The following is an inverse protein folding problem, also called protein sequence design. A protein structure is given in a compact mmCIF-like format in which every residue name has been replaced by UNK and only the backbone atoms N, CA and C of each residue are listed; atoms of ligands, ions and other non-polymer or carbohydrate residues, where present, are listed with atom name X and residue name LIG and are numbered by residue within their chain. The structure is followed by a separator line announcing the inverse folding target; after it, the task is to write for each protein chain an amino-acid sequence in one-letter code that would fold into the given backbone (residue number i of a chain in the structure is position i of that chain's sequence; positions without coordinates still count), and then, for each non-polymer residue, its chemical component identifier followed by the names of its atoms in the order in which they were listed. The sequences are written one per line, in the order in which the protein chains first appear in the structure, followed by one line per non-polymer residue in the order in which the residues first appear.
data_IF_037643350944
#
_entry.id   IF_037643350944
#
_cell.length_a   1.000
_cell.length_b   1.000
_cell.length_c   1.000
_cell.angle_alpha   90.00
_cell.angle_beta   90.00
_cell.angle_gamma   90.00
#
_symmetry.space_group_name_H-M   'P 1'
#
loop_
_entity.id
_entity.type
_entity.pdbx_description
1 polymer ?
#
# COMPACT_ATOMS: atom_id res chain seq x y z
N UNK A 1 -15.37 -13.32 3.33
CA UNK A 1 -15.02 -13.05 2.47
C UNK A 1 -15.54 -14.32 1.21
N UNK A 2 -16.25 -13.57 0.89
CA UNK A 2 -17.22 -14.30 -0.32
C UNK A 2 -16.50 -14.67 -1.80
N UNK A 3 -15.77 -15.57 -1.88
CA UNK A 3 -14.82 -15.51 -3.14
C UNK A 3 -15.72 -16.32 -4.11
N UNK A 4 -16.33 -15.87 -5.75
CA UNK A 4 -16.94 -16.22 -6.39
C UNK A 4 -15.81 -17.08 -7.28
N UNK A 5 -15.76 -18.50 -7.92
CA UNK A 5 -15.16 -19.44 -7.87
C UNK A 5 -14.33 -18.97 -9.61
N UNK A 6 -14.82 -18.46 -10.19
CA UNK A 6 -14.82 -17.64 -11.45
C UNK A 6 -13.62 -16.79 -11.37
N UNK A 7 -13.41 -15.73 -10.64
CA UNK A 7 -12.41 -14.87 -10.30
C UNK A 7 -11.01 -15.98 -9.21
N UNK A 8 -11.78 -16.44 -8.50
CA UNK A 8 -10.08 -17.72 -8.40
C UNK A 8 -9.91 -18.46 -9.04
N UNK A 9 -10.70 -19.08 -10.20
CA UNK A 9 -9.66 -19.73 -11.46
C UNK A 9 -8.89 -18.81 -12.19
N UNK A 10 -9.62 -17.60 -12.51
CA UNK A 10 -8.97 -16.37 -13.13
C UNK A 10 -7.62 -16.07 -12.52
N UNK A 11 -8.26 -16.01 -11.38
CA UNK A 11 -6.32 -15.51 -10.56
C UNK A 11 -5.50 -16.15 -10.33
N UNK A 12 -5.79 -17.89 -10.42
CA UNK A 12 -4.59 -18.90 -10.46
C UNK A 12 -4.45 -19.25 -12.09
N UNK A 13 -5.06 -18.77 -12.81
CA UNK A 13 -4.38 -18.79 -14.20
C UNK A 13 -3.33 -17.63 -14.36
N UNK A 14 -3.69 -16.37 -14.68
CA UNK A 14 -2.55 -15.93 -14.37
C UNK A 14 -1.61 -15.59 -13.35
N UNK A 15 -1.63 -16.14 -12.32
CA UNK A 15 -0.53 -16.45 -11.12
C UNK A 15 0.35 -17.49 -11.48
N UNK A 16 -0.45 -18.55 -12.57
CA UNK A 16 0.21 -20.02 -12.80
C UNK A 16 1.26 -19.57 -13.81
N UNK A 17 0.77 -18.39 -14.01
CA UNK A 17 1.48 -18.59 -15.84
C UNK A 17 2.40 -17.02 -15.81
N UNK A 18 2.90 -16.61 -14.72
CA UNK A 18 3.73 -15.45 -15.33
C UNK A 18 4.63 -14.88 -15.77
N UNK A 19 5.46 -15.25 -16.73
CA UNK A 19 6.20 -15.28 -17.18
C UNK A 19 5.30 -14.84 -18.71
N UNK A 20 4.74 -15.67 -19.48
CA UNK A 20 3.53 -15.44 -20.38
C UNK A 20 2.55 -14.24 -20.03
N UNK A 21 2.31 -14.20 -19.00
CA UNK A 21 1.79 -12.76 -18.16
C UNK A 21 2.46 -11.33 -18.58
N UNK A 22 3.82 -11.59 -18.31
CA UNK A 22 4.69 -10.75 -18.66
C UNK A 22 5.18 -10.46 -20.11
N UNK A 23 4.71 -11.33 -21.02
CA UNK A 23 5.33 -11.46 -22.29
C UNK A 23 3.82 -10.48 -22.64
N UNK A 24 2.59 -10.95 -22.60
CA UNK A 24 1.83 -10.05 -22.72
C UNK A 24 1.59 -8.79 -22.57
N UNK A 25 1.80 -8.45 -21.37
CA UNK A 25 2.12 -7.07 -21.27
C UNK A 25 3.49 -6.27 -22.49
N UNK A 26 4.55 -7.44 -22.47
CA UNK A 26 5.36 -6.25 -23.42
C UNK A 26 4.74 -6.13 -24.52
N UNK A 27 4.39 -7.29 -25.27
CA UNK A 27 3.26 -7.06 -26.69
C UNK A 27 2.06 -5.56 -26.48
N UNK A 28 1.63 -5.99 -25.45
CA UNK A 28 0.71 -4.90 -25.04
C UNK A 28 1.47 -3.29 -25.10
N UNK A 29 2.87 -3.41 -24.45
CA UNK A 29 3.36 -2.15 -24.47
C UNK A 29 3.79 -1.92 -26.25
N UNK A 30 4.43 -3.16 -26.53
CA UNK A 30 4.78 -3.13 -28.40
C UNK A 30 3.78 -1.97 -28.85
N UNK A 31 2.55 -3.15 -28.91
CA UNK A 31 1.35 -2.80 -30.06
C UNK A 31 0.75 -0.93 -29.48
N UNK A 32 1.35 -0.47 -28.26
CA UNK A 32 0.59 0.85 -27.89
C UNK A 32 1.97 2.10 -27.86
N UNK A 33 3.17 1.37 -28.26
CA UNK A 33 4.28 2.14 -28.02
C UNK A 33 3.93 3.96 -28.64
N UNK A 34 3.97 3.79 -29.63
CA UNK A 34 3.68 5.27 -29.75
C UNK A 34 2.73 6.22 -29.14
N UNK A 35 1.84 5.86 -28.98
CA UNK A 35 0.73 6.34 -27.56
C UNK A 35 1.63 6.17 -26.33
N UNK A 36 2.02 5.30 -25.84
CA UNK A 36 2.66 5.39 -24.36
C UNK A 36 4.20 6.37 -24.37
N UNK A 37 4.91 6.68 -25.34
CA UNK A 37 5.91 7.37 -25.62
C UNK A 37 5.37 8.60 -25.88
N UNK A 38 4.32 9.61 -26.05
CA UNK A 38 3.47 10.44 -25.72
C UNK A 38 3.18 10.58 -24.41
N UNK A 39 3.17 10.11 -23.48
CA UNK A 39 2.15 10.13 -22.30
C UNK A 39 3.76 10.42 -21.01
N UNK A 40 3.75 11.45 -20.33
CA UNK A 40 4.70 12.23 -19.56
C UNK A 40 4.22 11.67 -18.06
N UNK A 41 5.51 11.00 -17.21
CA UNK A 41 5.15 10.49 -16.14
C UNK A 41 5.81 11.83 -15.45
N UNK A 42 4.25 12.49 -14.61
CA UNK A 42 5.23 13.57 -14.22
C UNK A 42 4.34 13.54 -12.29
N UNK A 43 5.52 14.27 -11.48
CA UNK A 43 5.71 13.55 -9.94
C UNK A 43 4.55 12.51 -9.87
N UNK A 44 4.50 11.13 -9.88
CA UNK A 44 4.02 10.36 -9.29
C UNK A 44 4.27 10.20 -7.80
N UNK A 45 3.04 9.86 -7.17
CA UNK A 45 2.49 9.89 -5.65
C UNK A 45 2.44 8.54 -5.58
N UNK A 46 2.97 7.97 -4.71
CA UNK A 46 3.17 6.70 -3.90
C UNK A 46 2.71 7.15 -2.34
N UNK A 47 1.91 6.59 -1.92
CA UNK A 47 0.84 6.30 -0.60
C UNK A 47 1.46 4.89 -0.08
N UNK A 48 2.29 5.31 1.03
CA UNK A 48 2.59 3.69 1.60
C UNK A 48 2.73 3.64 3.58
N UNK A 49 3.03 2.84 4.17
CA UNK A 49 2.41 2.60 5.53
C UNK A 49 2.65 1.28 5.86
N UNK A 50 2.74 0.82 7.30
CA UNK A 50 1.91 -0.19 7.62
C UNK A 50 0.63 -0.22 7.50
N UNK A 51 0.14 -1.15 7.36
CA UNK A 51 -1.49 -1.74 6.90
C UNK A 51 -2.50 -1.16 7.77
N UNK A 52 -3.22 -0.77 7.65
CA UNK A 52 -4.42 -0.28 8.70
C UNK A 52 -4.08 1.14 8.74
N UNK A 53 -3.17 1.64 8.57
CA UNK A 53 -2.87 3.01 8.44
C UNK A 53 -3.42 4.06 8.08
N UNK A 54 -4.80 3.79 7.38
CA UNK A 54 -5.22 5.36 6.35
C UNK A 54 -4.83 5.15 5.20
N UNK A 55 -4.23 4.17 4.64
CA UNK A 55 -3.46 4.28 2.58
C UNK A 55 -4.84 4.59 2.30
N UNK A 56 -5.71 3.45 2.41
CA UNK A 56 -6.76 2.77 1.29
C UNK A 56 -7.83 4.60 1.42
N UNK A 57 -7.84 4.88 2.56
CA UNK A 57 -8.94 6.10 2.55
C UNK A 57 -7.75 7.32 2.11
N UNK A 58 -6.80 7.49 2.12
CA UNK A 58 -6.09 8.77 1.39
C UNK A 58 -6.21 8.24 -0.27
N UNK A 59 -5.91 7.41 -0.75
CA UNK A 59 -5.84 7.24 -2.03
C UNK A 59 -7.57 7.04 -2.69
N UNK A 60 -8.33 6.78 -2.07
CA UNK A 60 -10.01 6.77 -2.21
C UNK A 60 -10.03 8.55 -2.51
N UNK A 61 -9.46 8.98 -1.47
CA UNK A 61 -10.03 10.62 -1.78
C UNK A 61 -9.21 11.25 -3.19
N UNK A 62 -7.88 10.91 -2.84
CA UNK A 62 -6.97 11.53 -3.90
C UNK A 62 -7.35 10.89 -5.42
N UNK A 63 -8.25 9.61 -5.27
CA UNK A 63 -8.94 9.10 -7.07
C UNK A 63 -9.72 9.87 -7.03
N UNK A 64 -10.16 10.76 -6.58
CA UNK A 64 -11.62 11.43 -6.65
C UNK A 64 -10.66 12.71 -7.59
N UNK A 65 -9.80 12.87 -7.52
CA UNK A 65 -8.82 14.38 -8.64
C UNK A 65 -9.03 13.75 -9.81
N UNK A 66 -9.65 15.05 -10.74
CA UNK A 66 -9.70 14.75 -12.36
C UNK A 66 -8.76 14.36 -12.64
N UNK A 67 -7.23 14.72 -12.35
CA UNK A 67 -5.88 14.57 -12.95
C UNK A 67 -5.07 13.06 -12.70
N UNK A 68 -5.67 12.74 -11.68
CA UNK A 68 -5.32 11.03 -11.13
C UNK A 68 -6.13 9.84 -11.87
N UNK A 69 -4.42 9.50 -11.82
CA UNK A 69 -4.80 8.04 -12.38
C UNK A 69 -4.55 6.63 -11.49
N UNK A 70 -4.87 5.80 -11.74
CA UNK A 70 -4.53 4.79 -10.35
C UNK A 70 -5.32 3.59 -10.42
N UNK A 71 -4.84 2.46 -10.08
CA UNK A 71 -4.55 1.24 -10.31
C UNK A 71 -6.91 0.97 -9.55
N UNK A 72 -7.42 -0.05 -10.49
CA UNK A 72 -8.87 -0.63 -10.05
C UNK A 72 -8.88 -1.89 -9.73
N UNK A 73 -10.71 -2.50 -8.86
CA UNK A 73 -10.26 -3.75 -8.90
C UNK A 73 -11.03 -4.10 -10.32
N UNK A 74 -11.12 -3.64 -11.21
CA UNK A 74 -11.31 -4.26 -12.81
C UNK A 74 -10.04 -4.24 -13.38
N UNK A 75 -8.97 -4.16 -12.62
CA UNK A 75 -7.55 -4.41 -13.63
C UNK A 75 -6.82 -5.62 -13.13
N UNK A 76 -7.65 -6.39 -11.73
CA UNK A 76 -7.43 -7.62 -11.25
C UNK A 76 -7.84 -8.67 -11.91
N UNK A 77 -7.43 -9.88 -12.68
CA UNK A 77 -6.47 -10.96 -12.09
C UNK A 77 -5.44 -10.01 -13.55
N UNK A 78 -5.23 -9.42 -14.34
CA UNK A 78 -4.26 -9.17 -15.57
C UNK A 78 -4.01 -8.04 -15.51
N UNK A 79 -3.10 -7.42 -14.20
CA UNK A 79 -2.20 -6.55 -14.35
C UNK A 79 -1.29 -6.47 -14.83
N UNK A 80 -0.86 -7.16 -15.95
CA UNK A 80 0.51 -6.84 -16.81
C UNK A 80 -0.14 -6.45 -17.83
N UNK A 81 -1.36 -6.86 -18.29
CA UNK A 81 -2.26 -6.24 -19.48
C UNK A 81 -3.18 -5.48 -19.46
N UNK A 82 -3.08 -4.09 -18.61
CA UNK A 82 -4.89 -3.58 -17.91
C UNK A 82 -5.39 -2.69 -19.54
N UNK A 83 -4.91 -2.87 -20.17
CA UNK A 83 -5.64 -2.02 -21.40
C UNK A 83 -6.27 -2.98 -22.54
N UNK A 84 -6.13 -3.50 -22.42
CA UNK A 84 -6.56 -4.91 -23.14
C UNK A 84 -7.10 -5.53 -22.55
N UNK A 85 -7.23 -6.14 -21.14
CA UNK A 85 -8.18 -7.02 -20.05
C UNK A 85 -9.35 -5.81 -19.69
N UNK A 86 -9.42 -4.19 -19.39
CA UNK A 86 -10.21 -3.59 -19.42
C UNK A 86 -11.17 -3.76 -20.46
N UNK A 87 -10.11 -3.50 -21.95
CA UNK A 87 -11.12 -3.16 -23.14
C UNK A 87 -12.44 -4.33 -23.41
N UNK A 88 -11.72 -5.83 -22.78
CA UNK A 88 -12.38 -7.17 -22.64
C UNK A 88 -13.39 -6.58 -21.93
N UNK A 89 -12.87 -6.67 -20.65
CA UNK A 89 -14.32 -6.43 -19.66
C UNK A 89 -15.35 -5.21 -19.98
N UNK A 90 -15.46 -4.60 -20.72
CA UNK A 90 -16.20 -3.27 -21.33
C UNK A 90 -17.10 -4.45 -22.58
N UNK A 91 -16.53 -5.09 -23.25
CA UNK A 91 -17.32 -5.24 -24.41
C UNK A 91 -17.86 -6.95 -23.69
N UNK A 92 -17.86 -7.00 -22.53
CA UNK A 92 -18.41 -8.08 -22.03
C UNK A 92 -19.71 -7.97 -21.35
N UNK A 93 -19.95 -6.17 -20.80
CA UNK A 93 -20.70 -5.38 -20.02
C UNK A 93 -20.12 -6.04 -18.76
N UNK A 94 -19.19 -6.34 -18.20
CA UNK A 94 -19.10 -6.39 -16.78
C UNK A 94 -19.04 -5.42 -15.80
N UNK A 95 -19.78 -5.46 -15.04
CA UNK A 95 -20.22 -4.75 -14.08
C UNK A 95 -18.58 -4.42 -13.27
N UNK A 96 -18.10 -3.62 -13.23
CA UNK A 96 -16.34 -3.53 -13.13
C UNK A 96 -16.29 -3.00 -11.75
N UNK A 97 -15.62 -3.82 -10.94
CA UNK A 97 -15.34 -3.04 -9.92
C UNK A 97 -14.57 -1.89 -9.61
N UNK A 98 -14.86 -0.37 -9.83
CA UNK A 98 -14.51 0.62 -10.04
C UNK A 98 -13.87 1.15 -9.32
N UNK A 99 -13.83 0.82 -7.37
CA UNK A 99 -12.92 1.23 -6.72
C UNK A 99 -11.31 1.57 -6.89
N UNK A 100 -10.94 1.99 -6.38
CA UNK A 100 -9.36 2.09 -6.55
C UNK A 100 -8.84 1.42 -5.48
N UNK A 101 -7.76 0.48 -5.72
CA UNK A 101 -6.93 -0.57 -4.90
C UNK A 101 -5.23 -0.27 -5.19
N UNK A 102 -4.71 -1.12 -4.79
CA UNK A 102 -2.97 -1.55 -4.48
C UNK A 102 -2.82 -2.70 -5.26
N UNK A 103 -2.54 -2.99 -6.59
CA UNK A 103 -2.04 -4.09 -7.14
C UNK A 103 -0.83 -4.30 -7.94
N UNK A 104 0.16 -2.79 -7.18
CA UNK A 104 1.09 -3.09 -8.00
C UNK A 104 1.93 -4.43 -7.35
N UNK A 105 1.82 -4.75 -6.13
CA UNK A 105 3.02 -5.82 -5.45
C UNK A 105 3.03 -7.22 -6.24
N UNK A 106 1.92 -7.71 -6.64
CA UNK A 106 2.43 -9.04 -7.70
C UNK A 106 3.23 -8.54 -8.98
N UNK A 107 3.43 -7.24 -9.48
CA UNK A 107 4.45 -6.75 -10.59
C UNK A 107 5.83 -6.92 -10.12
N UNK A 108 6.14 -6.49 -8.97
CA UNK A 108 7.26 -6.39 -7.87
C UNK A 108 7.62 -8.14 -7.65
N UNK A 109 6.64 -9.05 -7.33
CA UNK A 109 7.18 -10.34 -7.25
C UNK A 109 7.57 -10.84 -8.38
N UNK A 110 7.04 -10.75 -9.08
CA UNK A 110 7.32 -11.24 -10.65
C UNK A 110 9.18 -11.23 -11.18
N UNK A 111 9.31 -9.73 -10.97
CA UNK A 111 10.78 -9.65 -11.31
C UNK A 111 11.94 -9.27 -10.16
N UNK A 112 11.14 -9.38 -8.49
CA UNK A 112 12.29 -9.58 -7.48
C UNK A 112 11.84 -10.78 -6.80
N UNK A 113 12.64 -11.82 -7.03
CA UNK A 113 12.79 -13.32 -6.50
C UNK A 113 12.53 -12.88 -4.92
N UNK A 114 12.54 -13.53 -3.91
CA UNK A 114 12.47 -13.72 -2.66
C UNK A 114 12.11 -12.15 -1.83
N UNK A 115 11.22 -11.56 -2.56
CA UNK A 115 10.90 -10.16 -1.94
C UNK A 115 9.61 -10.23 -1.15
N UNK A 116 9.30 -11.36 -1.00
CA UNK A 116 8.62 -11.55 0.60
C UNK A 116 8.62 -12.84 1.24
N UNK A 117 10.18 -13.29 1.34
CA UNK A 117 10.71 -14.60 1.70
C UNK A 117 11.45 -13.57 2.65
N UNK A 118 10.43 -14.51 4.41
CA UNK A 118 10.68 -14.15 5.60
C UNK A 118 12.50 -13.46 5.97
N UNK A 119 13.22 -14.53 5.14
CA UNK A 119 14.66 -14.55 5.69
C UNK A 119 15.21 -13.78 4.92
N UNK A 120 15.10 -13.04 3.88
CA UNK A 120 15.60 -11.99 3.11
C UNK A 120 15.30 -10.89 3.40
N UNK A 121 15.47 -9.08 3.28
CA UNK A 121 15.53 -8.26 3.48
C UNK A 121 14.71 -7.72 2.40
N UNK A 122 13.87 -6.78 2.47
CA UNK A 122 12.70 -6.53 1.46
C UNK A 122 13.12 -5.01 1.03
N UNK A 123 14.16 -4.58 1.77
CA UNK A 123 14.46 -3.06 0.59
C UNK A 123 15.03 -2.77 -0.43
N UNK A 124 14.46 -1.94 -1.17
CA UNK A 124 15.25 -1.99 -2.16
C UNK A 124 15.76 -0.47 -2.24
N UNK A 125 16.57 -0.55 -2.97
CA UNK A 125 17.67 0.44 -3.21
C UNK A 125 18.14 1.00 -4.64
N UNK A 126 19.05 2.36 -5.12
CA UNK A 126 19.17 2.63 -6.33
C UNK A 126 20.44 1.23 -6.80
N UNK A 127 21.13 0.66 -6.00
CA UNK A 127 21.90 -0.52 -6.35
C UNK A 127 20.91 -1.84 -6.65
N UNK A 128 19.64 -1.84 -5.97
CA UNK A 128 18.67 -2.97 -7.03
C UNK A 128 18.41 -2.91 -7.94
N UNK A 129 18.32 -1.42 -8.76
CA UNK A 129 17.79 -1.50 -10.16
C UNK A 129 18.08 -2.72 -11.21
N UNK A 130 16.99 -2.73 -11.82
CA UNK A 130 16.88 -3.75 -12.97
C UNK A 130 16.01 -3.37 -14.15
N UNK A 131 17.33 -2.92 -15.30
CA UNK A 131 16.76 -2.35 -16.47
C UNK A 131 15.35 -2.86 -16.90
N UNK A 132 15.27 -4.37 -16.85
CA UNK A 132 14.23 -4.99 -17.30
C UNK A 132 12.88 -4.54 -16.55
N UNK A 133 12.85 -4.66 -15.25
CA UNK A 133 12.21 -4.07 -14.43
C UNK A 133 11.41 -2.51 -14.98
N UNK A 134 12.55 -1.76 -14.65
CA UNK A 134 12.09 -0.44 -14.45
C UNK A 134 11.79 0.12 -16.06
N UNK A 135 11.91 -0.31 -16.71
CA UNK A 135 11.19 0.15 -18.06
C UNK A 135 9.78 -0.61 -18.12
N UNK A 136 9.70 -1.82 -18.25
CA UNK A 136 8.65 -2.54 -17.80
C UNK A 136 7.50 -1.70 -16.78
N UNK A 137 7.81 -1.25 -15.39
CA UNK A 137 7.41 -0.15 -14.72
C UNK A 137 6.98 0.99 -15.42
N UNK A 138 7.50 1.65 -15.97
CA UNK A 138 7.65 2.66 -16.23
C UNK A 138 6.47 2.84 -17.84
N UNK A 139 6.92 1.65 -18.50
CA UNK A 139 5.10 1.48 -19.17
C UNK A 139 3.94 1.16 -19.09
N UNK A 140 4.17 0.45 -17.70
CA UNK A 140 2.86 0.09 -16.58
C UNK A 140 2.26 1.17 -16.12
N UNK A 141 3.23 2.03 -15.54
CA UNK A 141 2.87 3.42 -15.53
C UNK A 141 1.78 4.39 -16.18
N UNK A 142 2.55 4.19 -17.35
CA UNK A 142 1.63 5.02 -18.69
C UNK A 142 0.89 4.32 -19.07
N UNK A 143 0.73 3.27 -19.04
CA UNK A 143 -0.31 2.08 -19.42
C UNK A 143 -1.70 3.07 -18.36
N UNK A 144 -1.36 2.83 -17.61
CA UNK A 144 -2.61 3.03 -15.95
C UNK A 144 -2.95 4.72 -16.34
N UNK A 145 -2.20 5.61 -16.90
CA UNK A 145 -2.03 7.02 -16.89
C UNK A 145 -3.32 6.94 -18.51
N UNK A 146 -2.79 6.31 -19.41
CA UNK A 146 -3.63 6.07 -20.79
C UNK A 146 -5.16 5.33 -20.41
N UNK A 147 -5.04 4.76 -19.48
CA UNK A 147 -6.42 3.66 -19.57
C UNK A 147 -7.31 4.81 -18.60
N UNK A 148 -7.25 5.43 -17.52
CA UNK A 148 -7.59 6.72 -16.45
C UNK A 148 -7.86 7.45 -17.51
N UNK A 149 -7.17 7.99 -18.72
CA UNK A 149 -7.44 9.45 -19.13
C UNK A 149 -6.61 10.54 -18.08
N UNK A 150 -5.70 10.35 -17.00
CA UNK A 150 -5.32 10.70 -16.16
C UNK A 150 -3.69 11.65 -16.34
N UNK A 151 -3.55 12.82 -15.86
CA UNK A 151 -1.88 13.16 -16.10
C UNK A 151 -1.02 12.99 -15.15
N UNK A 152 -1.49 12.80 -13.89
CA UNK A 152 -0.84 11.98 -12.45
C UNK A 152 -1.12 10.83 -12.02
N UNK A 153 0.20 10.03 -12.05
CA UNK A 153 -0.05 8.51 -11.22
C UNK A 153 -0.28 8.24 -9.74
N UNK A 154 -0.89 7.66 -9.19
CA UNK A 154 -1.19 8.10 -7.93
C UNK A 154 -1.30 6.05 -7.64
N UNK A 155 0.04 6.10 -7.12
CA UNK A 155 -0.38 4.53 -6.15
C UNK A 155 -0.41 4.29 -4.93
N UNK A 156 -1.00 3.03 -4.50
CA UNK A 156 -0.99 2.93 -2.96
C UNK A 156 -0.10 1.55 -2.78
N UNK A 157 1.00 1.64 -2.05
CA UNK A 157 1.41 0.19 -1.75
C UNK A 157 2.02 0.13 -0.19
N UNK A 158 1.21 -0.95 0.84
CA UNK A 158 2.64 -1.21 2.05
C UNK A 158 3.53 -1.39 2.08
N UNK A 159 4.61 -2.40 0.51
CA UNK A 159 5.57 -2.27 0.46
C UNK A 159 6.30 -1.17 0.27
N UNK A 160 5.67 -0.39 -0.35
CA UNK A 160 6.91 0.79 -1.02
C UNK A 160 6.79 1.66 -0.05
N UNK A 161 7.11 1.17 0.92
CA UNK A 161 7.96 1.86 2.38
C UNK A 161 9.32 1.17 2.51
N UNK A 162 9.44 -0.45 2.09
CA UNK A 162 10.62 -0.48 1.38
C UNK A 162 11.23 0.02 0.50
N UNK A 163 10.62 0.48 -0.87
CA UNK A 163 11.19 0.69 -1.84
C UNK A 163 11.33 2.30 -2.27
N UNK A 164 11.44 3.24 -1.09
CA UNK A 164 11.39 4.81 -1.67
C UNK A 164 12.98 4.93 -2.13
N UNK A 165 13.88 4.31 -1.67
CA UNK A 165 15.07 4.71 -2.15
C UNK A 165 15.18 4.17 -3.16
N UNK A 166 14.42 2.95 -4.09
CA UNK A 166 14.28 2.73 -5.69
C UNK A 166 13.82 3.25 -6.57
N UNK A 167 12.18 4.18 -5.66
CA UNK A 167 11.31 4.89 -6.49
C UNK A 167 11.65 6.08 -7.17
N UNK A 168 12.46 6.74 -5.80
CA UNK A 168 13.08 7.97 -5.78
C UNK A 168 14.27 8.34 -6.93
N UNK A 169 14.67 6.56 -7.05
CA UNK A 169 16.07 6.91 -7.94
C UNK A 169 15.80 6.59 -9.74
N UNK A 170 14.54 6.00 -9.52
CA UNK A 170 13.98 5.46 -10.75
C UNK A 170 13.07 6.99 -11.30
N UNK A 171 11.92 7.43 -10.60
CA UNK A 171 11.16 8.52 -10.28
C UNK A 171 11.76 9.98 -9.76
N UNK A 172 12.94 10.69 -10.52
CA UNK A 172 13.24 11.66 -9.58
C UNK A 172 12.56 12.61 -9.15
N UNK A 173 10.99 12.89 -9.45
CA UNK A 173 9.98 13.90 -9.42
C UNK A 173 9.04 13.18 -8.35
N UNK A 174 9.15 12.02 -8.05
CA UNK A 174 8.09 11.18 -7.41
C UNK A 174 8.06 11.93 -5.82
N UNK A 175 6.74 12.00 -5.07
CA UNK A 175 6.41 11.87 -4.09
C UNK A 175 5.90 10.59 -3.26
N UNK A 176 6.13 10.77 -2.05
CA UNK A 176 5.71 9.36 -0.68
C UNK A 176 5.04 10.24 0.49
N UNK A 177 3.83 9.65 0.39
CA UNK A 177 3.06 9.83 1.14
C UNK A 177 3.12 8.59 2.62
N UNK A 178 3.51 8.51 3.59
CA UNK A 178 3.75 7.74 4.98
C UNK A 178 2.55 8.08 5.51
N UNK A 179 1.47 7.20 5.11
CA UNK A 179 0.47 7.08 6.56
C UNK A 179 0.89 6.57 7.66
N UNK A 180 0.15 7.11 8.68
CA UNK A 180 0.79 6.34 10.50
C UNK A 180 -0.33 6.79 11.02
N UNK A 181 -0.42 6.07 12.24
CA UNK A 181 -1.48 5.90 12.74
C UNK A 181 -0.83 5.47 14.38
N UNK A 182 -2.10 5.92 15.24
CA UNK A 182 -1.09 5.70 16.42
C UNK A 182 -0.97 4.59 16.84
N UNK A 183 0.24 4.38 17.80
CA UNK A 183 0.74 2.72 17.52
C UNK A 183 -0.30 2.12 18.05
N UNK A 184 -1.30 2.08 19.35
CA UNK A 184 -1.90 0.74 19.96
C UNK A 184 -2.55 0.70 19.34
N UNK A 185 -3.76 1.73 18.52
CA UNK A 185 -4.80 2.21 18.02
C UNK A 185 -4.73 1.18 16.42
N UNK A 186 -3.62 1.17 15.98
CA UNK A 186 -3.14 0.56 14.77
C UNK A 186 -2.63 -1.20 15.07
N UNK A 187 -2.08 -1.53 15.67
CA UNK A 187 -2.11 -3.24 16.16
C UNK A 187 -2.91 -3.43 16.56
N UNK A 188 -3.89 -2.82 17.29
CA UNK A 188 -5.70 -2.84 17.72
C UNK A 188 -6.21 -3.83 16.34
N UNK A 189 -6.13 -2.64 15.19
CA UNK A 189 -6.63 -2.79 14.22
C UNK A 189 -6.37 -3.80 13.19
N UNK A 190 -4.61 -3.97 13.09
CA UNK A 190 -4.16 -5.12 12.64
C UNK A 190 -4.41 -6.73 12.89
N UNK A 191 -4.66 -6.55 14.54
CA UNK A 191 -5.10 -7.71 15.12
C UNK A 191 -5.97 -8.09 14.65
N UNK A 192 -7.38 -7.29 14.68
CA UNK A 192 -8.76 -7.42 14.09
C UNK A 192 -8.88 -8.21 12.61
N UNK A 193 -7.90 -7.43 11.78
CA UNK A 193 -7.93 -7.93 10.69
C UNK A 193 -7.48 -9.07 10.53
N UNK A 194 -5.76 -9.50 11.06
CA UNK A 194 -5.26 -10.33 11.15
C UNK A 194 -6.51 -11.86 11.67
N UNK A 195 -7.63 -11.68 12.51
CA UNK A 195 -7.96 -12.40 13.13
C UNK A 195 -9.22 -13.00 12.02
N UNK A 196 -9.86 -11.85 11.58
CA UNK A 196 -10.94 -11.92 10.35
C UNK A 196 -9.99 -13.01 9.30
N UNK A 197 -8.62 -12.36 8.42
CA UNK A 197 -8.45 -13.50 7.57
C UNK A 197 -7.69 -14.89 8.25
N UNK A 198 -7.54 -15.08 9.32
CA UNK A 198 -7.31 -16.86 9.90
C UNK A 198 -8.55 -17.18 9.94
N UNK A 199 -9.61 -16.69 10.15
CA UNK A 199 -10.85 -17.27 10.10
C UNK A 199 -11.87 -17.52 8.98
N UNK A 200 -11.46 -15.90 7.59
CA UNK A 200 -11.44 -16.82 6.16
C UNK A 200 -10.58 -17.98 5.79
N UNK A 201 -9.60 -17.96 6.27
CA UNK A 201 -8.71 -18.88 5.94
C UNK A 201 -9.18 -20.47 6.12
N UNK A 202 -9.56 -20.36 7.31
CA UNK A 202 -10.22 -21.84 8.24
C UNK A 202 -11.51 -22.56 7.56
N UNK A 203 -12.22 -21.02 6.77
CA UNK A 203 -13.89 -21.59 6.68
C UNK A 203 -13.74 -22.06 4.98
N UNK A 204 -12.31 -21.57 3.88
CA UNK A 204 -12.33 -21.05 2.84
C UNK A 204 -10.87 -21.70 2.37
N UNK A 205 -10.01 -22.66 2.17
CA UNK A 205 -8.63 -23.11 1.50
C UNK A 205 -8.19 -22.26 0.75
N UNK A 206 -9.01 -21.40 -0.13
CA UNK A 206 -8.96 -20.99 -1.37
C UNK A 206 -8.16 -19.50 -1.04
N UNK A 207 -8.68 -18.84 -0.02
CA UNK A 207 -8.00 -17.49 0.42
C UNK A 207 -6.99 -17.54 0.81
N UNK A 208 -5.95 -17.93 1.00
CA UNK A 208 -4.56 -17.91 1.06
C UNK A 208 -4.09 -17.67 0.00
N UNK A 209 -4.54 -18.45 -1.08
CA UNK A 209 -3.84 -17.94 -1.85
C UNK A 209 -3.99 -17.10 -3.45
N UNK A 210 -5.41 -17.00 -2.92
CA UNK A 210 -5.89 -16.06 -3.52
C UNK A 210 -5.30 -14.24 -2.97
N UNK A 211 -5.49 -14.31 -1.74
CA UNK A 211 -4.60 -13.08 -1.42
C UNK A 211 -2.96 -12.80 -1.61
N UNK A 212 -2.08 -14.10 -1.67
CA UNK A 212 -1.52 -13.65 -2.04
C UNK A 212 -0.99 -13.98 -3.42
N UNK A 213 -2.01 -14.20 -4.31
CA UNK A 213 -1.63 -13.73 -6.01
C UNK A 213 -2.51 -12.13 -5.71
N UNK A 214 -2.92 -11.60 -4.81
CA UNK A 214 -3.40 -10.67 -5.29
C UNK A 214 -2.62 -9.24 -4.60
N UNK A 215 -1.37 -9.78 -3.58
CA UNK A 215 -0.21 -9.18 -3.28
C UNK A 215 -0.49 -9.03 -1.58
N UNK A 216 -1.34 -9.67 -1.32
CA UNK A 216 -1.06 -9.19 0.19
C UNK A 216 -0.59 -10.64 1.01
N UNK A 217 0.48 -10.00 1.72
CA UNK A 217 0.95 -11.12 3.02
C UNK A 217 0.95 -10.57 4.50
N UNK A 218 -0.01 -9.49 4.75
CA UNK A 218 0.02 -8.84 6.30
C UNK A 218 -0.38 -9.26 7.25
N UNK A 219 -1.91 -10.24 6.43
CA UNK A 219 -2.69 -10.99 7.47
C UNK A 219 -2.84 -12.52 7.35
N UNK A 220 -3.52 -13.17 7.87
CA UNK A 220 -4.02 -14.43 7.94
C UNK A 220 -2.55 -15.32 8.44
N UNK A 221 -2.57 -16.85 8.22
CA UNK A 221 -1.95 -17.95 8.52
C UNK A 221 -0.75 -17.94 8.18
N UNK A 222 -0.57 -17.33 6.69
CA UNK A 222 0.38 -16.95 6.09
C UNK A 222 1.10 -15.15 5.70
N UNK A 223 0.98 -14.92 6.85
CA UNK A 223 1.50 -13.81 7.17
C UNK A 223 3.04 -13.52 7.12
N UNK A 224 3.51 -12.39 5.78
CA UNK A 224 4.86 -11.69 6.27
C UNK A 224 4.93 -10.95 6.91
N UNK A 225 6.00 -10.20 7.04
CA UNK A 225 6.60 -8.64 7.89
C UNK A 225 7.06 -8.15 6.49
N UNK A 226 6.91 -7.18 6.56
CA UNK A 226 8.09 -6.26 5.87
C UNK A 226 9.39 -6.33 6.58
N UNK A 227 10.01 -6.93 5.66
CA UNK A 227 11.44 -7.01 6.37
C UNK A 227 12.74 -5.98 6.20
N UNK A 228 12.63 -5.08 7.17
CA UNK A 228 13.30 -3.96 7.01
C UNK A 228 14.63 -4.04 7.70
N UNK A 229 14.79 -4.45 8.77
CA UNK A 229 16.48 -5.19 9.24
C UNK A 229 16.05 -6.42 9.97
N UNK A 230 16.67 -6.94 9.76
CA UNK A 230 17.08 -8.86 10.32
C UNK A 230 16.70 -8.55 11.71
N UNK A 231 17.47 -8.17 12.30
CA UNK A 231 17.48 -8.38 13.93
C UNK A 231 15.83 -8.24 13.78
N UNK A 232 15.19 -6.82 14.33
CA UNK A 232 13.85 -6.96 14.31
C UNK A 232 13.05 -7.86 13.46
N UNK A 233 13.04 -8.47 12.69
CA UNK A 233 12.38 -9.60 11.51
C UNK A 233 12.15 -10.42 12.54
N UNK A 234 13.34 -10.96 12.84
CA UNK A 234 13.52 -11.89 13.74
C UNK A 234 12.88 -12.33 15.17
N UNK A 235 12.75 -10.82 15.88
CA UNK A 235 11.51 -10.79 16.69
C UNK A 235 10.35 -10.51 16.60
N UNK A 236 10.00 -10.19 15.45
CA UNK A 236 8.08 -10.00 14.70
C UNK A 236 8.35 -11.59 14.88
N UNK A 237 8.91 -12.58 13.88
CA UNK A 237 8.61 -13.77 13.68
C UNK A 237 8.69 -14.69 15.27
N UNK A 238 9.54 -14.58 15.88
CA UNK A 238 9.41 -15.28 17.55
C UNK A 238 8.26 -14.96 17.95
N UNK A 239 7.91 -13.50 18.29
CA UNK A 239 7.00 -13.04 18.62
C UNK A 239 5.40 -13.38 18.03
N UNK A 240 5.16 -13.76 16.99
CA UNK A 240 4.26 -14.32 16.09
C UNK A 240 4.01 -15.60 16.24
N UNK A 241 5.43 -16.63 16.44
CA UNK A 241 5.12 -17.98 16.63
C UNK A 241 4.69 -18.23 18.48
N UNK A 242 5.06 -17.33 19.09
CA UNK A 242 4.73 -17.69 20.42
C UNK A 242 3.18 -16.82 21.27
N UNK A 243 2.21 -16.81 19.77
CA UNK A 243 1.41 -16.02 19.98
C UNK A 243 0.94 -14.93 19.95
N UNK A 244 2.30 -14.09 20.04
CA UNK A 244 2.43 -12.62 21.11
C UNK A 244 2.25 -11.44 19.90
N UNK A 245 1.01 -11.79 19.03
CA UNK A 245 0.49 -11.05 17.68
C UNK A 245 0.57 -9.96 17.86
N UNK A 246 0.16 -8.99 19.32
CA UNK A 246 0.11 -7.57 19.68
C UNK A 246 1.74 -7.13 19.64
N UNK A 247 2.75 -7.84 20.23
CA UNK A 247 3.87 -7.56 20.87
C UNK A 247 4.32 -7.93 19.36
N UNK A 248 4.75 -8.64 18.05
CA UNK A 248 4.98 -8.40 16.73
C UNK A 248 4.72 -7.50 15.76
N UNK A 249 3.39 -7.12 15.89
CA UNK A 249 2.92 -5.82 15.32
C UNK A 249 3.63 -4.84 15.79
N UNK A 250 3.73 -4.62 17.07
CA UNK A 250 4.11 -3.48 17.59
C UNK A 250 5.75 -2.95 17.18
N UNK A 251 6.60 -4.59 16.98
CA UNK A 251 7.80 -4.49 16.27
C UNK A 251 7.74 -4.28 14.87
N UNK A 252 6.60 -3.89 14.29
CA UNK A 252 6.81 -4.08 13.28
C UNK A 252 6.70 -2.45 12.39
N UNK A 253 5.63 -2.36 13.81
CA UNK A 253 5.48 -0.58 13.27
C UNK A 253 6.40 0.14 13.83
N UNK A 254 7.80 -0.22 14.71
CA UNK A 254 8.54 0.69 14.76
C UNK A 254 9.66 0.64 13.86
N UNK A 255 9.69 -1.01 13.82
CA UNK A 255 10.35 -0.72 12.20
C UNK A 255 10.32 0.08 11.20
N UNK A 256 9.16 0.11 10.60
CA UNK A 256 8.68 0.41 9.38
C UNK A 256 8.71 1.99 9.16
N UNK A 257 8.12 2.67 10.51
CA UNK A 257 8.16 4.25 10.71
C UNK A 257 9.45 4.55 10.98
N UNK A 258 10.54 4.10 11.97
CA UNK A 258 11.36 4.50 12.04
C UNK A 258 12.38 4.35 10.25
N UNK A 259 12.27 3.22 9.84
CA UNK A 259 12.85 3.97 8.85
C UNK A 259 12.45 4.24 7.69
N UNK A 260 11.04 4.80 7.54
CA UNK A 260 10.42 6.06 7.00
C UNK A 260 10.77 7.16 7.88
N UNK A 261 10.67 6.89 8.61
CA UNK A 261 11.73 8.56 9.49
C UNK A 261 13.25 8.49 9.12
N UNK A 262 14.10 7.78 9.28
CA UNK A 262 15.30 7.99 8.58
C UNK A 262 15.54 8.29 6.62
N UNK A 263 14.96 7.48 6.13
CA UNK A 263 15.02 8.21 4.94
C UNK A 263 14.75 9.80 4.57
N UNK A 264 13.13 10.29 5.44
CA UNK A 264 12.80 11.41 5.44
C UNK A 264 14.26 12.36 6.08
N UNK A 265 15.26 11.80 6.54
CA UNK A 265 16.32 12.77 7.53
C UNK A 265 17.31 12.62 5.88
N UNK A 266 16.91 11.94 5.33
CA UNK A 266 18.20 11.82 4.06
C UNK A 266 17.56 13.23 2.98
N UNK A 267 18.80 14.23 3.00
CA UNK A 267 18.83 14.86 2.12
C UNK A 267 18.34 14.91 0.53
N UNK A 268 18.26 13.83 0.30
CA UNK A 268 18.03 13.94 -1.21
C UNK A 268 16.43 13.12 -1.24
N UNK A 269 15.56 13.00 -0.10
CA UNK A 269 14.50 12.36 0.21
C UNK A 269 13.75 13.13 0.92
N UNK A 270 14.23 14.08 1.81
CA UNK A 270 13.62 15.54 2.67
C UNK A 270 12.25 15.82 2.27
N UNK A 271 12.06 16.53 0.93
CA UNK A 271 11.36 17.25 0.31
C UNK A 271 10.55 16.52 -0.23
N UNK A 272 10.74 14.99 -0.42
CA UNK A 272 9.78 14.16 -1.11
C UNK A 272 9.03 13.55 -0.23
N UNK A 273 9.17 12.86 1.10
CA UNK A 273 8.21 12.77 1.76
C UNK A 273 7.80 13.15 2.98
N UNK A 274 6.15 12.75 3.03
CA UNK A 274 5.37 13.75 3.85
C UNK A 274 4.44 12.51 4.71
N UNK A 275 4.75 12.37 6.06
CA UNK A 275 4.27 11.83 7.38
C UNK A 275 2.34 12.07 7.15
N UNK A 276 1.62 11.42 7.08
CA UNK A 276 0.01 11.81 7.46
C UNK A 276 -0.28 11.22 8.28
N UNK A 277 -0.55 11.94 9.90
CA UNK A 277 -1.36 11.16 10.74
C UNK A 277 -2.48 11.17 10.51
N UNK A 278 -3.02 9.82 10.73
CA UNK A 278 -4.25 9.71 10.74
C UNK A 278 -5.65 10.33 11.44
N UNK A 279 -5.37 10.64 12.87
CA UNK A 279 -5.87 11.44 13.74
C UNK A 279 -5.80 12.73 13.23
N UNK A 280 -5.12 13.49 12.67
CA UNK A 280 -4.94 14.54 12.21
C UNK A 280 -5.90 14.82 11.25
N UNK A 281 -5.69 13.68 10.23
CA UNK A 281 -6.42 13.64 9.26
C UNK A 281 -7.93 13.37 9.27
N UNK A 282 -8.65 12.75 10.74
CA UNK A 282 -9.65 12.83 11.19
C UNK A 282 -10.38 13.94 11.91
N UNK A 283 -9.54 14.48 12.09
CA UNK A 283 -9.78 15.87 13.21
C UNK A 283 -9.92 17.15 12.29
N UNK A 284 -8.80 17.39 11.19
CA UNK A 284 -9.02 18.43 10.62
C UNK A 284 -8.88 17.68 8.87
N UNK A 285 -9.86 17.03 8.58
CA UNK A 285 -9.78 16.50 6.82
C UNK A 285 -9.32 17.71 5.99
N UNK A 286 -9.93 18.76 5.82
CA UNK A 286 -9.96 19.83 4.69
C UNK A 286 -8.27 20.93 4.99
N UNK A 287 -7.66 20.20 6.22
CA UNK A 287 -6.46 21.11 6.03
C UNK A 287 -5.60 20.14 6.05
N UNK A 288 -5.53 19.09 6.30
CA UNK A 288 -4.70 17.99 5.57
C UNK A 288 -4.35 17.69 4.18
N UNK A 289 -6.23 17.83 3.36
CA UNK A 289 -5.93 17.66 2.39
C UNK A 289 -5.31 18.84 1.43
N UNK A 290 -5.66 20.15 1.65
CA UNK A 290 -4.95 21.03 1.33
C UNK A 290 -3.73 20.54 1.54
N UNK A 291 -2.37 20.47 2.27
CA UNK A 291 -1.20 19.98 2.67
C UNK A 291 -0.96 18.89 2.18
N UNK A 292 -1.44 17.97 1.84
CA UNK A 292 -1.56 16.63 0.66
C UNK A 292 -1.54 17.72 -0.43
N UNK A 293 -2.47 18.53 -0.92
CA UNK A 293 -2.52 18.52 -2.25
C UNK A 293 -1.36 19.33 -2.53
N UNK A 294 -1.00 20.35 -1.57
CA UNK A 294 0.36 21.44 -1.76
C UNK A 294 1.62 20.56 -2.27
N UNK A 295 1.82 19.80 -1.48
CA UNK A 295 2.60 18.88 -1.36
C UNK A 295 3.35 17.56 -2.70
N UNK A 296 1.96 17.42 -2.97
CA UNK A 296 2.40 16.95 -4.72
C UNK A 296 2.11 17.48 -5.53
N UNK A 297 1.81 18.45 -5.36
CA UNK A 297 1.27 19.59 -6.44
C UNK A 297 0.18 19.54 -7.13
N UNK A 298 -0.94 19.08 -6.57
CA UNK A 298 -2.79 18.56 -7.21
C UNK A 298 -3.00 20.47 -6.87
N UNK A 299 -3.60 20.58 -8.01
CA UNK A 299 -4.54 21.70 -8.39
C UNK A 299 -6.09 21.84 -9.08
N UNK A 300 -6.20 21.55 -9.87
CA UNK A 300 -7.43 20.93 -10.28
C UNK A 300 -8.35 20.00 -9.53
N UNK A 301 -9.49 20.26 -9.42
CA UNK A 301 -10.06 19.60 -8.86
C UNK A 301 -10.31 19.95 -6.92
N UNK A 302 -8.94 20.37 -6.45
CA UNK A 302 -8.70 20.41 -5.22
C UNK A 302 -9.86 21.11 -4.57
N UNK A 303 -10.46 22.42 -4.88
CA UNK A 303 -11.49 22.92 -4.27
C UNK A 303 -12.67 21.94 -3.85
N UNK A 304 -13.38 21.51 -5.22
CA UNK A 304 -14.04 20.84 -5.54
C UNK A 304 -14.24 19.54 -4.50
N UNK A 305 -12.98 18.66 -4.14
CA UNK A 305 -12.86 17.52 -3.33
C UNK A 305 -13.02 18.10 -1.82
N UNK A 306 -12.15 19.19 -1.23
CA UNK A 306 -12.46 19.77 -0.55
C UNK A 306 -13.78 20.36 -0.17
N UNK A 307 -14.13 20.45 -1.01
CA UNK A 307 -15.80 21.09 -0.29
C UNK A 307 -16.98 20.01 -0.11
N UNK A 308 -16.69 18.84 -0.64
CA UNK A 308 -17.54 17.42 -0.45
C UNK A 308 -16.74 16.29 0.46
N UNK A 309 -15.68 16.75 1.30
CA UNK A 309 -14.87 16.02 1.71
C UNK A 309 -15.73 15.74 2.93
N UNK A 310 -16.25 14.28 3.37
CA UNK A 310 -17.04 13.90 4.18
C UNK A 310 -16.63 13.96 5.68
N UNK A 311 -17.02 14.00 6.47
CA UNK A 311 -16.82 13.86 7.77
C UNK A 311 -16.16 12.51 8.19
N UNK A 312 -14.61 12.43 8.55
CA UNK A 312 -14.45 11.44 8.83
C UNK A 312 -14.06 11.00 10.69
N UNK A 313 -14.77 10.03 11.07
CA UNK A 313 -14.64 9.63 12.27
C UNK A 313 -13.79 8.12 11.93
N UNK A 314 -12.90 8.06 13.45
CA UNK A 314 -12.33 7.42 13.47
C UNK A 314 -13.52 5.84 13.77
N UNK A 315 -13.27 4.76 13.22
CA UNK A 315 -13.71 3.64 13.79
C UNK A 315 -13.20 3.23 15.26
N UNK A 316 -14.90 3.37 16.00
CA UNK A 316 -14.22 2.97 17.52
C UNK A 316 -14.71 1.68 17.73
N UNK A 317 -14.32 0.47 17.96
CA UNK A 317 -14.44 -1.13 17.93
C UNK A 317 -15.49 -0.80 19.39
N UNK A 318 -16.31 -1.71 19.63
CA UNK A 318 -17.67 -1.59 20.47
C UNK A 318 -16.55 -2.22 21.97
N UNK A 319 -15.40 -3.22 21.50
CA UNK A 319 -14.56 -3.62 22.66
C UNK A 319 -13.03 -3.43 21.95
N UNK A 320 -12.18 -2.87 22.83
CA UNK A 320 -10.86 -3.27 23.27
C UNK A 320 -10.59 -5.01 23.00
N UNK A 321 -9.82 -5.40 21.56
CA UNK A 321 -9.07 -6.34 21.90
C UNK A 321 -7.70 -6.58 22.81
N UNK A 322 -7.22 -5.16 22.92
CA UNK A 322 -5.76 -5.43 23.73
C UNK A 322 -5.69 -5.36 25.24
N UNK A 323 -5.29 -5.90 26.12
CA UNK A 323 -5.42 -5.37 27.47
C UNK A 323 -4.69 -4.59 28.10
N UNK A 324 -4.64 -3.76 29.05
CA UNK A 324 -3.63 -2.37 29.56
C UNK A 324 -2.39 -3.59 29.76
N UNK A 325 -2.07 -4.21 30.06
CA UNK A 325 -0.66 -4.63 29.89
C UNK A 325 0.06 -4.67 28.50
N UNK A 326 -1.15 -5.13 27.59
CA UNK A 326 -0.63 -5.43 25.74
C UNK A 326 -0.13 -3.68 25.72
N UNK A 327 -1.51 -3.11 26.00
CA UNK A 327 -1.38 -1.51 25.32
C UNK A 327 0.18 -0.92 25.72
N UNK A 328 0.39 -1.24 27.44
CA UNK A 328 1.80 -0.24 27.81
C UNK A 328 2.88 -1.12 27.22
N UNK A 329 2.83 -2.62 26.26
CA UNK A 329 4.08 -3.20 26.28
C UNK A 329 4.48 -2.94 24.74
N UNK A 330 2.98 -2.51 23.93
CA UNK A 330 2.96 -1.79 22.87
C UNK A 330 4.02 -0.43 22.78
N UNK A 331 3.18 0.79 23.20
CA UNK A 331 3.91 1.92 23.51
C UNK A 331 5.50 1.47 23.70
N UNK A 332 5.95 0.91 25.20
CA UNK A 332 7.26 0.92 25.28
C UNK A 332 8.12 0.76 24.15
N UNK A 333 7.85 -0.57 22.93
CA UNK A 333 8.51 -0.64 21.90
C UNK A 333 8.30 0.49 20.88
N UNK A 334 7.16 1.16 20.79
CA UNK A 334 7.50 2.20 19.43
C UNK A 334 7.50 3.46 19.92
N UNK A 335 7.55 3.68 21.61
CA UNK A 335 7.64 5.38 22.50
C UNK A 335 8.21 6.40 21.64
N UNK A 336 9.87 5.51 21.22
CA UNK A 336 11.22 6.24 20.58
C UNK A 336 10.14 6.74 19.05
N UNK A 337 10.14 6.26 18.24
CA UNK A 337 9.99 6.49 16.47
C UNK A 337 8.35 7.25 17.24
N UNK A 338 7.14 6.50 17.92
CA UNK A 338 5.82 7.16 18.13
C UNK A 338 6.14 9.04 18.81
N UNK A 339 6.74 9.07 19.69
CA UNK A 339 7.26 10.60 19.57
C UNK A 339 7.94 11.54 18.65
N UNK A 340 8.92 11.05 18.22
CA UNK A 340 9.61 11.75 16.92
C UNK A 340 8.68 11.76 15.47
N UNK A 341 7.28 11.32 15.67
CA UNK A 341 5.83 11.70 15.16
C UNK A 341 5.12 12.16 15.73
N UNK A 342 5.14 12.75 16.78
CA UNK A 342 4.29 13.51 17.48
C UNK A 342 3.19 12.64 18.22
N UNK A 343 3.13 11.42 18.52
CA UNK A 343 2.26 10.67 19.18
C UNK A 343 2.89 11.25 21.10
N UNK A 344 2.05 11.05 22.13
CA UNK A 344 2.02 10.96 22.91
C UNK A 344 1.98 9.73 23.80
N UNK A 345 1.64 9.42 24.96
CA UNK A 345 1.14 7.89 25.74
C UNK A 345 0.25 8.69 26.60
N UNK A 346 -1.27 8.63 26.02
CA UNK A 346 -2.38 8.84 27.36
C UNK A 346 -3.12 7.88 27.97
N UNK A 347 -2.40 7.63 28.87
CA UNK A 347 -2.88 6.24 29.99
C UNK A 347 -4.37 6.30 29.87
N UNK A 348 -4.97 5.18 29.75
CA UNK A 348 -6.65 4.80 30.05
C UNK A 348 -7.82 5.81 28.89
N UNK A 349 -6.41 6.24 27.67
CA UNK A 349 -7.52 6.79 26.60
C UNK A 349 -7.60 5.75 25.35
N UNK A 350 -8.68 4.97 25.62
CA UNK A 350 -9.16 4.37 24.31
C UNK A 350 -9.31 5.35 23.66
N UNK A 351 -8.87 5.62 21.93
CA UNK A 351 -8.40 6.31 21.50
C UNK A 351 -9.46 7.36 21.25
N UNK A 352 -9.69 8.52 21.95
CA UNK A 352 -10.89 9.71 22.09
C UNK A 352 -10.92 10.73 21.09
N UNK A 353 -10.23 10.52 19.77
CA UNK A 353 -9.78 11.64 19.08
C UNK A 353 -9.30 10.93 17.77
#
# INVERSE_FOLDING_TARGET
MNLRSADYLLTRFAHAVPGAMKLLGDLESDVLRDRLAAIAIDRPVFITGVARSGTTLLLGLLSQLPQVATHRYSDFPFLFTPVAWNRLQDRMGADGRHGPEAFEEPLWAHFFDGIHDPEALHRLTAADRRPEFDEFYLEHLRKVLMLRAGSRYVSKGNYNLARIEYLADLLPDARFLVAVRHPVAQVESMLRQHRLFSEYSATDPRVPAYMRAAGHFEFGPQRVPVNLDRHLSRRIAKSWKAGEDATGYAFLWNSAYDHGRRLALKAELHARIEFVRYEDFCRVPRRVMRRISRFCGFEEGVRELLARLPDISPRRPDASLLSAAERDRIWQITAQTAGSLGYEWEPGVVSTT
#
